data_IF_812848860932
#
_entry.id   IF_812848860932
#
_cell.length_a   1.000
_cell.length_b   1.000
_cell.length_c   1.000
_cell.angle_alpha   90.00
_cell.angle_beta   90.00
_cell.angle_gamma   90.00
#
_symmetry.space_group_name_H-M   'P 1'
#
loop_
_entity.id
_entity.type
_entity.pdbx_description
1 polymer ?
#
# COMPACT_ATOMS: atom_id res chain seq x y z
N UNK A 1 5.15 0.50 -7.89
CA UNK A 1 3.68 1.10 -7.99
C UNK A 1 2.68 -0.21 -8.08
N UNK A 2 1.20 0.05 -7.92
CA UNK A 2 0.62 -1.23 -8.17
C UNK A 2 -1.03 -0.60 -8.60
N UNK A 3 -1.45 -0.86 -9.84
CA UNK A 3 -2.37 -0.48 -10.61
C UNK A 3 -3.64 -1.35 -10.07
N UNK A 4 -4.65 -0.60 -9.57
CA UNK A 4 -6.04 -1.45 -9.20
C UNK A 4 -7.42 -0.91 -9.84
N UNK A 5 -7.50 -1.92 -10.21
CA UNK A 5 -8.93 -1.89 -10.79
C UNK A 5 -10.65 -1.56 -9.43
N UNK A 6 -10.87 -0.38 -9.95
CA UNK A 6 -11.24 0.39 -9.22
C UNK A 6 -13.09 -0.46 -9.18
N UNK A 7 -13.52 -1.72 -10.00
CA UNK A 7 -13.83 -2.63 -9.35
C UNK A 7 -14.41 -3.37 -7.97
N UNK A 8 -12.96 -3.42 -7.54
CA UNK A 8 -12.62 -3.57 -6.20
C UNK A 8 -13.48 -2.68 -4.79
N UNK A 9 -13.16 -1.64 -5.19
CA UNK A 9 -13.87 -0.52 -4.60
C UNK A 9 -16.03 -0.64 -4.23
N UNK A 10 -16.15 -1.51 -4.70
CA UNK A 10 -17.48 -1.92 -4.92
C UNK A 10 -18.13 -3.19 -4.36
N UNK A 11 -17.03 -4.19 -4.05
CA UNK A 11 -17.16 -5.50 -3.01
C UNK A 11 -17.64 -5.75 -2.30
N UNK A 12 -17.67 -6.38 -1.43
CA UNK A 12 -18.08 -7.15 -0.13
C UNK A 12 -16.36 -7.17 0.57
N UNK A 13 -15.39 -7.15 0.02
CA UNK A 13 -14.13 -7.66 0.40
C UNK A 13 -13.66 -6.53 1.51
N UNK A 14 -12.60 -6.90 2.39
CA UNK A 14 -12.29 -6.45 3.33
C UNK A 14 -11.05 -5.87 3.42
N UNK A 15 -10.13 -6.14 2.03
CA UNK A 15 -8.72 -5.93 2.08
C UNK A 15 -8.23 -6.32 0.21
N UNK A 16 -7.48 -5.48 -0.14
CA UNK A 16 -7.24 -5.46 -1.71
C UNK A 16 -5.75 -5.65 -1.17
N UNK A 17 -5.36 -6.51 -2.29
CA UNK A 17 -3.52 -6.90 -1.88
C UNK A 17 -2.85 -6.53 -3.41
N UNK A 18 -1.44 -6.38 -3.46
CA UNK A 18 -0.73 -5.87 -4.28
C UNK A 18 -0.20 -7.10 -4.82
N UNK A 19 0.55 -7.34 -5.75
CA UNK A 19 1.64 -8.32 -6.12
C UNK A 19 2.46 -8.25 -5.57
N UNK A 20 3.49 -8.97 -5.02
CA UNK A 20 4.55 -9.31 -3.81
C UNK A 20 5.67 -8.21 -4.25
N UNK A 21 6.35 -7.47 -3.80
CA UNK A 21 7.64 -7.11 -4.03
C UNK A 21 8.67 -7.04 -3.11
N UNK A 22 10.10 -7.12 -3.47
CA UNK A 22 11.37 -7.28 -2.71
C UNK A 22 12.06 -6.29 -1.97
N UNK A 23 12.24 -6.03 -1.08
CA UNK A 23 13.29 -4.68 -0.69
C UNK A 23 14.71 -5.34 -0.03
N UNK A 24 15.58 -5.21 -0.66
CA UNK A 24 17.07 -5.68 0.21
C UNK A 24 17.35 -4.78 1.40
N UNK A 25 17.47 -5.33 2.49
CA UNK A 25 18.46 -5.12 3.58
C UNK A 25 19.69 -5.83 3.68
N UNK A 26 20.16 -6.49 4.82
CA UNK A 26 20.93 -7.69 4.88
C UNK A 26 20.37 -8.93 4.10
N UNK A 27 19.38 -8.86 3.73
CA UNK A 27 18.78 -9.91 2.71
C UNK A 27 17.67 -9.14 1.98
N UNK A 28 17.16 -10.31 1.07
CA UNK A 28 16.20 -9.68 0.15
C UNK A 28 14.78 -10.49 1.18
N UNK A 29 13.76 -9.38 1.32
CA UNK A 29 12.31 -9.45 1.98
C UNK A 29 11.17 -9.03 1.71
N UNK A 30 10.38 -9.49 1.59
CA UNK A 30 9.13 -10.02 0.92
C UNK A 30 7.88 -9.12 1.34
N UNK A 31 7.32 -8.04 0.52
CA UNK A 31 6.64 -6.98 1.27
C UNK A 31 5.33 -6.99 -0.11
N UNK A 32 4.34 -6.57 0.78
CA UNK A 32 3.21 -6.06 -0.02
C UNK A 32 1.95 -5.22 0.44
N UNK A 33 1.49 -4.35 -0.45
CA UNK A 33 0.70 -3.56 -0.28
C UNK A 33 -0.33 -3.84 -0.11
N UNK A 34 -1.34 -2.97 1.26
CA UNK A 34 -2.86 -3.77 1.64
C UNK A 34 -3.72 -2.47 1.74
N UNK A 35 -4.52 -2.07 0.48
CA UNK A 35 -5.34 -1.08 0.92
C UNK A 35 -6.75 -1.86 1.68
N UNK A 36 -7.11 -1.08 2.78
CA UNK A 36 -8.33 -1.58 3.85
C UNK A 36 -9.39 -0.74 3.61
N UNK A 37 -10.65 -1.02 3.44
CA UNK A 37 -11.68 0.12 3.29
C UNK A 37 -12.16 0.87 5.11
N UNK A 38 -12.54 1.85 4.83
CA UNK A 38 -12.60 2.47 6.21
C UNK A 38 -13.65 1.93 6.87
N UNK A 39 -13.55 1.66 8.16
CA UNK A 39 -14.55 0.97 8.88
C UNK A 39 -16.11 1.97 9.04
N UNK A 40 -17.23 1.50 8.63
CA UNK A 40 -17.83 2.92 8.71
C UNK A 40 -18.90 2.08 10.32
N UNK A 41 -19.23 1.32 10.91
CA UNK A 41 -19.47 0.39 11.50
C UNK A 41 -18.91 -1.04 11.99
N UNK A 42 -19.10 -1.38 13.35
CA UNK A 42 -18.33 -2.52 14.00
C UNK A 42 -19.35 -3.83 13.46
N UNK A 43 -20.69 -3.42 13.12
CA UNK A 43 -21.84 -4.82 12.34
C UNK A 43 -21.24 -5.49 11.22
N UNK A 44 -21.38 -6.43 10.87
CA UNK A 44 -21.30 -7.56 9.33
C UNK A 44 -20.96 -6.42 8.44
N UNK A 45 -20.26 -6.48 8.06
CA UNK A 45 -20.01 -5.84 6.31
C UNK A 45 -19.89 -4.49 6.43
N UNK A 46 -19.37 -3.61 8.04
CA UNK A 46 -19.11 -2.22 8.08
C UNK A 46 -17.43 -2.21 7.25
N UNK A 47 -17.03 -2.82 7.43
CA UNK A 47 -15.57 -2.76 7.04
C UNK A 47 -15.53 -3.50 5.58
N UNK A 48 -16.21 -3.27 4.65
CA UNK A 48 -16.00 -3.64 3.48
C UNK A 48 -15.81 -2.59 2.39
N UNK A 49 -15.74 -2.60 1.01
CA UNK A 49 -15.21 -1.53 0.07
C UNK A 49 -16.10 -0.86 -0.08
N UNK A 50 -17.01 -2.00 -0.27
CA UNK A 50 -18.54 -1.15 -1.05
C UNK A 50 -19.07 -0.19 0.22
N UNK A 51 -19.02 -0.81 1.51
CA UNK A 51 -19.65 0.24 2.69
C UNK A 51 -18.52 1.42 2.63
N UNK A 52 -17.72 1.80 2.79
CA UNK A 52 -17.07 2.57 2.89
C UNK A 52 -16.93 3.98 1.94
N UNK A 53 -17.47 3.25 0.80
CA UNK A 53 -17.66 4.01 -0.67
C UNK A 53 -16.46 4.77 -0.80
N UNK A 54 -15.80 4.10 -1.50
CA UNK A 54 -14.46 4.40 -1.91
C UNK A 54 -13.25 4.73 -1.50
N UNK A 55 -13.44 5.06 -0.09
CA UNK A 55 -12.45 5.49 1.17
C UNK A 55 -11.55 4.43 2.05
N UNK A 56 -10.49 4.57 2.59
CA UNK A 56 -10.25 3.43 3.32
C UNK A 56 -8.39 3.76 3.55
N UNK A 57 -7.59 3.13 3.56
CA UNK A 57 -6.12 3.26 4.43
C UNK A 57 -5.26 2.58 3.02
N UNK A 58 -4.20 2.82 2.84
CA UNK A 58 -3.20 1.69 2.39
C UNK A 58 -1.91 1.66 3.43
N UNK A 59 -1.29 0.50 3.86
CA UNK A 59 -0.50 -0.16 4.68
C UNK A 59 0.21 -0.94 3.55
N UNK A 60 1.80 -1.28 4.21
CA UNK A 60 2.77 -1.75 3.56
C UNK A 60 2.80 -2.97 4.79
N UNK A 61 2.98 -4.13 4.56
CA UNK A 61 3.20 -5.57 4.91
C UNK A 61 4.52 -6.30 4.83
N UNK A 62 4.97 -6.63 5.70
CA UNK A 62 6.30 -7.50 5.76
C UNK A 62 5.52 -9.03 5.67
N UNK A 63 6.20 -9.75 4.69
CA UNK A 63 5.14 -11.27 4.99
C UNK A 63 6.59 -12.37 5.65
N UNK A 64 7.71 -11.64 6.00
CA UNK A 64 9.01 -12.61 6.58
C UNK A 64 8.75 -11.86 7.85
N UNK A 65 9.64 -12.97 8.72
CA UNK A 65 9.88 -12.49 10.37
C UNK A 65 11.43 -11.90 9.84
N UNK A 66 11.25 -10.96 9.57
CA UNK A 66 12.56 -10.52 10.29
C UNK A 66 13.30 -10.02 11.69
N UNK A 67 14.35 -10.40 11.55
CA UNK A 67 14.96 -10.41 13.26
C UNK A 67 15.36 -8.83 13.51
N UNK A 68 15.80 -8.12 14.14
CA UNK A 68 16.79 -6.71 14.46
C UNK A 68 17.96 -6.51 13.41
N UNK A 69 18.75 -7.89 13.44
CA UNK A 69 20.08 -7.71 13.13
C UNK A 69 19.90 -8.18 11.33
N UNK A 70 18.69 -7.77 11.14
CA UNK A 70 18.79 -7.41 10.04
C UNK A 70 18.73 -5.80 8.94
N UNK A 71 18.24 -5.25 10.05
CA UNK A 71 17.93 -4.14 10.61
C UNK A 71 16.92 -3.00 9.73
N UNK A 72 15.61 -3.97 9.44
CA UNK A 72 14.57 -3.87 8.51
C UNK A 72 14.08 -2.38 8.68
N UNK A 73 14.31 -1.28 8.88
CA UNK A 73 14.29 -0.15 9.39
C UNK A 73 13.93 0.44 7.89
N UNK A 74 13.12 1.06 7.35
CA UNK A 74 12.35 2.05 6.19
C UNK A 74 11.98 3.36 6.67
N UNK A 75 11.85 4.23 5.64
CA UNK A 75 11.37 5.50 5.62
C UNK A 75 10.81 5.44 4.17
N UNK A 76 9.74 5.66 3.79
CA UNK A 76 8.81 5.57 2.89
C UNK A 76 7.69 7.05 2.91
N UNK A 77 7.24 7.09 1.93
CA UNK A 77 5.75 7.78 1.54
C UNK A 77 4.72 7.30 0.05
N UNK A 78 3.57 7.67 0.37
CA UNK A 78 2.67 6.72 -0.41
C UNK A 78 2.04 7.86 -1.08
N UNK A 79 1.51 7.61 -2.21
CA UNK A 79 0.61 8.92 -3.25
C UNK A 79 -0.29 7.70 -3.65
N UNK A 80 -1.89 8.28 -4.21
CA UNK A 80 -2.81 7.95 -4.62
C UNK A 80 -3.03 9.00 -5.69
N UNK A 81 -3.14 8.07 -7.03
CA UNK A 81 -3.75 8.84 -8.54
C UNK A 81 -4.11 7.94 -9.12
N UNK A 82 -3.96 8.53 -10.58
CA UNK A 82 -4.62 7.64 -11.68
C UNK A 82 -3.25 7.35 -12.70
N UNK A 83 -2.03 8.02 -11.96
CA UNK A 83 -0.63 8.29 -12.94
C UNK A 83 -0.81 9.36 -13.70
N UNK A 84 -1.42 10.26 -13.61
CA UNK A 84 -0.94 11.66 -14.59
C UNK A 84 -1.43 12.78 -13.29
N UNK A 85 -1.43 14.22 -14.02
CA UNK A 85 -0.93 15.62 -13.22
C UNK A 85 -2.30 15.62 -12.26
N UNK A 86 -3.44 14.87 -12.28
CA UNK A 86 -4.23 14.79 -11.39
C UNK A 86 -4.20 13.87 -10.15
N UNK A 87 -2.57 13.11 -9.96
CA UNK A 87 -1.94 12.58 -8.60
C UNK A 87 -2.21 13.58 -7.60
N UNK A 88 -2.64 13.12 -6.25
CA UNK A 88 -2.54 13.69 -4.87
C UNK A 88 -0.94 13.77 -4.17
N UNK A 89 -0.37 14.61 -3.72
CA UNK A 89 1.04 14.92 -3.40
C UNK A 89 1.07 13.51 -2.42
N UNK A 90 2.11 12.93 -2.81
CA UNK A 90 2.50 11.82 -1.73
C UNK A 90 2.34 12.60 -0.31
N UNK A 91 2.23 11.46 0.93
CA UNK A 91 1.98 11.46 1.95
C UNK A 91 2.57 10.61 2.72
N UNK A 92 3.72 11.45 3.98
CA UNK A 92 4.91 10.80 4.59
C UNK A 92 5.91 11.88 4.35
N UNK A 93 7.25 11.92 5.19
CA UNK A 93 7.73 10.24 5.26
C UNK A 93 6.97 9.49 6.43
N UNK A 94 7.13 8.42 6.31
CA UNK A 94 7.31 7.23 7.48
C UNK A 94 7.85 6.70 7.86
N UNK A 95 8.85 6.84 8.60
CA UNK A 95 10.22 5.85 9.67
C UNK A 95 9.10 4.78 10.07
N UNK A 96 9.23 3.03 9.79
CA UNK A 96 8.98 2.10 10.04
C UNK A 96 10.26 1.19 10.62
N UNK A 97 10.31 0.34 11.46
CA UNK A 97 10.84 -1.00 12.06
C UNK A 97 10.38 -1.94 11.89
N UNK A 98 10.17 -3.08 10.75
CA UNK A 98 9.31 -4.22 10.65
C UNK A 98 9.88 -5.16 11.65
N UNK A 99 10.79 -5.28 11.98
CA UNK A 99 11.33 -6.11 13.19
C UNK A 99 10.53 -6.33 14.44
N UNK A 100 9.67 -4.71 14.86
CA UNK A 100 8.58 -4.72 15.89
C UNK A 100 7.58 -5.08 14.78
N UNK A 101 6.76 -4.70 14.67
CA UNK A 101 5.51 -4.99 13.77
C UNK A 101 5.27 -4.73 12.19
N UNK A 102 5.08 -6.23 11.65
CA UNK A 102 5.09 -6.61 10.11
C UNK A 102 4.12 -5.73 9.32
N UNK A 103 3.37 -4.38 9.92
CA UNK A 103 2.15 -3.51 9.07
C UNK A 103 2.83 -2.52 9.71
N UNK A 104 3.13 -1.33 8.80
CA UNK A 104 3.03 -0.28 8.73
C UNK A 104 2.23 0.91 7.70
N UNK A 105 1.56 1.88 8.09
CA UNK A 105 0.65 2.60 7.28
C UNK A 105 1.11 3.87 7.54
N UNK A 106 0.45 5.21 7.02
CA UNK A 106 0.46 6.61 7.26
C UNK A 106 -0.41 6.73 8.73
N UNK A 107 0.15 7.61 9.76
CA UNK A 107 -0.54 8.22 10.69
C UNK A 107 -1.87 8.70 10.41
N UNK A 108 -2.67 8.41 11.70
CA UNK A 108 -4.11 8.94 11.87
C UNK A 108 -4.81 9.75 10.84
N UNK A 109 -3.92 11.31 11.42
CA UNK A 109 -3.89 12.28 10.63
C UNK A 109 -4.27 12.37 8.78
N UNK A 110 -3.18 11.41 8.41
CA UNK A 110 -2.86 11.37 6.68
C UNK A 110 -3.16 10.11 6.30
N UNK A 111 -3.74 8.72 6.99
CA UNK A 111 -3.77 7.38 6.71
C UNK A 111 -5.51 7.29 5.28
N UNK A 112 -6.47 8.42 5.62
CA UNK A 112 -7.57 8.24 4.68
C UNK A 112 -7.32 8.75 3.36
N UNK A 113 -7.27 7.53 2.36
CA UNK A 113 -7.46 8.44 0.85
C UNK A 113 -9.02 7.70 0.60
N UNK A 114 -9.62 8.96 -0.48
CA UNK A 114 -10.29 9.09 -1.37
C UNK A 114 -10.37 7.87 -2.83
N UNK A 115 -10.07 6.70 -2.69
CA UNK A 115 -9.88 6.41 -3.84
C UNK A 115 -10.41 6.02 -4.96
N UNK A 116 -11.74 6.65 -4.91
CA UNK A 116 -12.81 7.06 -5.71
C UNK A 116 -12.99 8.13 -6.70
N UNK A 117 -12.19 8.97 -6.06
CA UNK A 117 -11.40 10.50 -6.82
C UNK A 117 -10.43 10.01 -8.28
N UNK A 118 -9.81 9.32 -7.64
CA UNK A 118 -8.28 8.65 -8.69
C UNK A 118 -8.77 7.51 -9.62
N UNK A 119 -10.21 7.64 -9.41
CA UNK A 119 -10.32 6.60 -10.55
C UNK A 119 -10.68 7.04 -12.20
N UNK A 120 -9.21 6.67 -12.81
CA UNK A 120 -9.68 6.84 -14.03
C UNK A 120 -10.45 6.60 -15.36
N UNK A 121 -11.36 7.54 -15.88
CA UNK A 121 -12.81 6.93 -15.99
C UNK A 121 -12.49 5.80 -18.03
N UNK A 122 -11.03 6.19 -18.15
CA UNK A 122 -11.16 5.38 -19.49
C UNK A 122 -10.51 3.65 -19.20
N UNK A 123 -9.86 3.64 -18.30
CA UNK A 123 -9.11 2.21 -17.56
C UNK A 123 -10.15 1.47 -16.46
N UNK A 124 -10.97 2.48 -15.81
CA UNK A 124 -11.38 2.29 -14.78
C UNK A 124 -10.63 1.98 -13.56
N UNK A 125 -9.24 1.92 -13.47
CA UNK A 125 -8.45 1.70 -12.41
C UNK A 125 -8.03 3.39 -11.82
N UNK A 126 -7.23 2.86 -10.61
CA UNK A 126 -6.41 3.98 -9.92
C UNK A 126 -5.26 3.56 -9.70
N UNK A 127 -3.94 3.92 -9.09
CA UNK A 127 -2.49 4.05 -8.58
C UNK A 127 -2.34 4.32 -7.17
N UNK A 128 -1.82 3.26 -6.82
CA UNK A 128 -1.06 3.14 -5.34
C UNK A 128 0.75 3.40 -5.96
N UNK A 129 1.41 4.44 -5.27
CA UNK A 129 2.50 4.59 -5.72
C UNK A 129 3.74 4.66 -3.74
N UNK A 130 3.96 3.50 -3.79
CA UNK A 130 5.36 3.84 -2.87
C UNK A 130 6.47 3.93 -3.12
N UNK A 131 7.06 4.51 -2.98
CA UNK A 131 8.23 4.90 -2.57
C UNK A 131 9.13 4.85 -1.42
N UNK A 132 10.15 4.37 -1.69
CA UNK A 132 11.11 4.13 -0.23
C UNK A 132 12.43 5.20 -0.44
N UNK A 133 12.47 6.07 0.45
CA UNK A 133 13.48 7.00 0.51
C UNK A 133 14.82 7.14 1.22
N UNK A 134 14.74 5.39 1.99
CA UNK A 134 16.13 5.21 2.76
C UNK A 134 15.70 3.94 3.49
N UNK A 135 16.99 3.04 4.03
CA UNK A 135 16.78 2.60 4.95
C UNK A 135 16.37 0.91 3.89
N UNK A 136 16.10 0.52 2.88
CA UNK A 136 16.44 -0.28 2.02
C UNK A 136 16.35 -0.08 0.33
N UNK A 137 16.93 -1.01 -0.21
CA UNK A 137 16.97 -0.79 -1.91
C UNK A 137 15.97 -1.53 -2.50
N UNK A 138 14.98 -1.50 -3.85
CA UNK A 138 14.35 -2.31 -4.29
C UNK A 138 15.21 -2.60 -5.08
N UNK A 139 14.69 -4.10 -4.49
CA UNK A 139 15.91 -5.46 -5.55
C UNK A 139 15.25 -5.19 -6.83
N UNK A 140 16.30 -5.37 -7.67
CA UNK A 140 16.27 -5.31 -9.22
C UNK A 140 15.14 -6.79 -9.29
N UNK A 141 14.44 -7.07 -10.47
CA UNK A 141 13.75 -7.91 -10.61
C UNK A 141 14.53 -8.46 -12.04
N UNK A 142 15.48 -9.80 -11.08
CA UNK A 142 15.81 -10.52 -11.85
C UNK A 142 15.28 -10.98 -12.91
N UNK A 143 15.72 -10.37 -14.32
CA UNK A 143 15.14 -10.87 -15.65
C UNK A 143 15.80 -12.55 -15.86
N UNK A 144 14.85 -13.14 -15.34
CA UNK A 144 15.10 -14.79 -15.79
C UNK A 144 15.96 -14.60 -17.35
N UNK A 145 17.30 -15.19 -17.48
CA UNK A 145 17.37 -15.75 -19.17
C UNK A 145 16.59 -16.39 -19.66
N UNK A 146 16.48 -16.08 -21.06
CA UNK A 146 15.14 -17.21 -21.94
C UNK A 146 15.96 -18.58 -22.01
#
# INVERSE_FOLDING_TARGET
>A
RWTVDARKLKTSDREAVSPLFELSFSQPVQFKMVIRPKCVHELRGGASFKKAKGKGTVEMRCLEKVGASANPVVTFRIAVGSGSSSDEPPRGPVRHDFSERAICGLPEAMKEWDFAKHVDPDDNTFVVCLEILSGAAAAGATALPS
#
